data_IF_430218357483
#
_entry.id   IF_430218357483
#
_cell.length_a   1.000
_cell.length_b   1.000
_cell.length_c   1.000
_cell.angle_alpha   90.00
_cell.angle_beta   90.00
_cell.angle_gamma   90.00
#
_symmetry.space_group_name_H-M   'P 1'
#
loop_
_entity.id
_entity.type
_entity.pdbx_description
1 polymer ?
#
# COMPACT_ATOMS: atom_id res chain seq x y z
N UNK A 1 2.29 23.37 16.55
CA UNK A 1 2.93 23.99 15.17
C UNK A 1 4.23 24.15 15.45
N UNK A 2 5.39 23.88 14.95
CA UNK A 2 6.65 24.64 15.24
C UNK A 2 7.09 25.10 13.73
N UNK A 3 7.01 24.80 12.72
CA UNK A 3 7.17 25.63 11.42
C UNK A 3 6.36 24.65 10.28
N UNK A 4 6.31 25.58 9.39
CA UNK A 4 5.49 24.81 8.11
C UNK A 4 6.38 25.49 6.71
N UNK A 5 6.60 24.31 6.13
CA UNK A 5 7.40 24.05 4.73
C UNK A 5 6.39 24.52 4.06
N UNK A 6 6.72 25.46 2.61
CA UNK A 6 6.04 25.88 1.43
C UNK A 6 4.98 24.64 0.82
N UNK A 7 4.06 24.30 0.97
CA UNK A 7 3.23 23.65 0.73
C UNK A 7 2.67 22.87 -1.15
N UNK A 8 2.96 24.23 -1.31
CA UNK A 8 2.26 24.36 -2.29
C UNK A 8 2.61 23.32 -3.96
N UNK A 9 3.81 22.89 -3.81
CA UNK A 9 4.60 21.65 -4.79
C UNK A 9 3.59 20.44 -4.42
N UNK A 10 3.61 20.18 -3.17
CA UNK A 10 3.64 18.66 -2.65
C UNK A 10 1.58 18.49 -2.85
N UNK A 11 0.73 19.74 -2.74
CA UNK A 11 -0.54 19.81 -2.60
C UNK A 11 -0.50 19.74 -4.21
N UNK A 12 -0.25 19.81 -4.74
CA UNK A 12 -0.27 19.83 -6.20
C UNK A 12 0.52 17.95 -6.98
N UNK A 13 1.32 18.01 -5.96
CA UNK A 13 1.40 16.28 -6.44
C UNK A 13 0.02 15.36 -6.01
N UNK A 14 0.18 15.78 -4.94
CA UNK A 14 -1.59 15.34 -4.07
C UNK A 14 -2.51 14.95 -5.09
N UNK A 15 -2.75 16.19 -5.68
CA UNK A 15 -4.25 16.46 -6.42
C UNK A 15 -3.80 15.42 -7.71
N UNK A 16 -2.52 15.76 -8.18
CA UNK A 16 -2.65 14.85 -9.38
C UNK A 16 -2.42 13.31 -9.51
N UNK A 17 -2.16 13.15 -7.73
CA UNK A 17 -2.53 11.41 -7.85
C UNK A 17 -3.57 10.89 -7.56
N UNK A 18 -4.30 11.98 -6.79
CA UNK A 18 -5.94 11.87 -6.98
C UNK A 18 -6.70 11.74 -7.96
N UNK A 19 -6.33 12.25 -8.69
CA UNK A 19 -6.45 11.93 -10.57
C UNK A 19 -6.50 10.69 -10.79
N UNK A 20 -4.79 10.53 -10.39
CA UNK A 20 -4.58 8.99 -11.26
C UNK A 20 -5.19 7.89 -10.44
N UNK A 21 -5.28 8.11 -9.06
CA UNK A 21 -6.43 7.28 -8.43
C UNK A 21 -7.93 7.14 -9.03
N UNK A 22 -8.41 8.49 -9.31
CA UNK A 22 -9.94 8.09 -10.01
C UNK A 22 -10.15 7.69 -11.19
N UNK A 23 -9.13 7.98 -12.28
CA UNK A 23 -8.90 7.16 -13.24
C UNK A 23 -8.67 6.06 -13.19
N UNK A 24 -7.73 5.00 -12.41
CA UNK A 24 -7.64 3.91 -12.18
C UNK A 24 -8.88 3.22 -12.01
N UNK A 25 -9.41 4.04 -10.76
CA UNK A 25 -10.99 3.59 -10.71
C UNK A 25 -12.26 3.33 -11.50
N UNK A 26 -12.16 4.23 -12.67
CA UNK A 26 -12.70 4.48 -13.80
C UNK A 26 -12.56 3.34 -15.22
N UNK A 27 -11.19 2.82 -14.52
CA UNK A 27 -10.67 1.90 -15.71
C UNK A 27 -11.21 0.35 -15.31
N UNK A 28 -11.70 0.06 -13.95
CA UNK A 28 -12.05 -0.78 -13.06
C UNK A 28 -13.69 -0.83 -13.64
N UNK A 29 -14.24 0.20 -13.02
CA UNK A 29 -15.79 -0.03 -13.66
C UNK A 29 -15.98 -0.25 -14.60
N UNK A 30 -15.29 0.33 -15.83
CA UNK A 30 -15.43 0.31 -17.41
C UNK A 30 -15.81 -1.15 -17.33
N UNK A 31 -14.38 -1.98 -16.86
CA UNK A 31 -14.49 -3.37 -17.16
C UNK A 31 -15.59 -4.72 -16.58
N UNK A 32 -16.28 -3.80 -15.52
CA UNK A 32 -17.06 -4.27 -14.96
C UNK A 32 -18.31 -4.64 -15.47
N UNK A 33 -18.23 -3.31 -16.43
CA UNK A 33 -19.79 -2.83 -17.40
C UNK A 33 -19.30 -3.55 -18.52
N UNK A 34 -18.19 -4.10 -19.01
CA UNK A 34 -17.70 -5.06 -19.86
C UNK A 34 -18.22 -6.61 -19.87
N UNK A 35 -18.35 -6.87 -18.19
CA UNK A 35 -18.15 -8.05 -18.15
C UNK A 35 -19.79 -8.32 -17.89
N UNK A 36 -20.35 -7.15 -17.15
CA UNK A 36 -21.88 -7.46 -17.22
C UNK A 36 -22.61 -7.49 -18.60
N UNK A 37 -22.01 -6.82 -19.20
CA UNK A 37 -22.65 -7.02 -20.81
C UNK A 37 -22.34 -8.21 -21.50
N UNK A 38 -20.92 -9.03 -20.96
CA UNK A 38 -21.30 -10.26 -21.53
C UNK A 38 -21.66 -11.29 -21.34
N UNK A 39 -22.99 -10.83 -20.40
CA UNK A 39 -24.01 -11.86 -19.80
C UNK A 39 -25.03 -12.48 -20.56
N UNK A 40 -25.69 -11.15 -21.33
CA UNK A 40 -26.77 -11.20 -22.22
C UNK A 40 -26.19 -11.94 -23.39
N UNK A 41 -24.98 -11.54 -24.01
CA UNK A 41 -24.22 -12.35 -25.25
C UNK A 41 -24.68 -13.88 -25.09
N UNK A 42 -23.72 -14.26 -23.64
CA UNK A 42 -24.03 -15.89 -23.29
C UNK A 42 -25.21 -16.15 -23.12
N UNK A 43 -26.21 -15.56 -22.77
CA UNK A 43 -28.03 -16.05 -23.10
C UNK A 43 -28.36 -16.05 -24.19
N UNK A 44 -27.98 -15.28 -25.10
CA UNK A 44 -28.30 -15.52 -26.55
C UNK A 44 -27.49 -16.61 -27.10
N UNK A 45 -26.42 -16.58 -26.85
CA UNK A 45 -25.47 -17.55 -27.75
C UNK A 45 -26.32 -18.87 -27.09
N UNK A 46 -26.33 -19.37 -26.15
CA UNK A 46 -26.89 -20.46 -25.07
C UNK A 46 -28.77 -20.85 -25.54
N UNK A 47 -29.52 -19.77 -25.82
CA UNK A 47 -30.73 -19.60 -27.12
C UNK A 47 -30.43 -20.20 -27.99
N UNK A 48 -29.53 -19.82 -28.92
CA UNK A 48 -29.19 -20.12 -30.41
C UNK A 48 -29.00 -21.84 -30.23
N UNK A 49 -28.31 -22.05 -29.30
CA UNK A 49 -27.38 -23.30 -28.88
C UNK A 49 -29.16 -24.55 -28.53
N UNK A 50 -29.46 -24.48 -27.51
CA UNK A 50 -31.07 -24.77 -27.61
C UNK A 50 -32.05 -24.89 -28.90
N UNK A 51 -31.88 -23.87 -29.41
CA UNK A 51 -32.81 -24.04 -30.81
C UNK A 51 -32.12 -25.01 -31.94
N UNK A 52 -30.73 -24.79 -31.91
CA UNK A 52 -29.90 -25.75 -32.74
C UNK A 52 -30.06 -27.59 -32.51
N UNK A 53 -30.05 -27.92 -31.15
CA UNK A 53 -30.43 -29.41 -30.22
C UNK A 53 -32.15 -29.35 -30.48
N UNK A 54 -32.68 -28.45 -30.84
CA UNK A 54 -34.00 -28.85 -30.68
C UNK A 54 -34.50 -29.25 -32.48
N UNK A 55 -33.88 -28.12 -33.28
CA UNK A 55 -33.57 -28.63 -34.86
C UNK A 55 -32.44 -30.25 -35.38
N UNK A 56 -31.59 -30.26 -34.58
CA UNK A 56 -31.28 -31.19 -34.52
C UNK A 56 -32.01 -33.15 -34.16
N UNK A 57 -32.37 -32.52 -32.78
CA UNK A 57 -33.37 -33.94 -32.49
C UNK A 57 -34.36 -33.59 -33.52
N UNK A 58 -35.00 -33.01 -34.44
CA UNK A 58 -36.08 -33.23 -35.40
C UNK A 58 -35.66 -33.64 -36.75
N UNK A 59 -34.54 -33.76 -37.31
CA UNK A 59 -33.54 -34.23 -37.77
C UNK A 59 -33.07 -35.59 -37.74
N UNK A 60 -32.78 -35.37 -36.43
CA UNK A 60 -32.71 -37.19 -36.15
C UNK A 60 -33.61 -37.80 -36.60
N UNK A 61 -35.32 -37.57 -35.81
CA UNK A 61 -36.69 -38.37 -35.59
C UNK A 61 -36.96 -38.49 -37.31
N UNK A 62 -36.48 -37.33 -38.04
CA UNK A 62 -37.23 -37.70 -39.83
C UNK A 62 -36.31 -39.07 -39.87
N UNK A 63 -34.79 -38.98 -39.82
CA UNK A 63 -33.95 -39.43 -40.72
C UNK A 63 -34.61 -40.84 -40.32
N UNK A 64 -34.63 -41.26 -38.71
CA UNK A 64 -35.08 -42.66 -38.28
C UNK A 64 -36.33 -42.69 -38.82
N UNK A 65 -37.58 -41.92 -39.50
CA UNK A 65 -38.58 -42.50 -40.01
C UNK A 65 -38.08 -42.52 -41.67
N UNK A 66 -37.46 -42.20 -42.25
CA UNK A 66 -37.09 -42.07 -43.42
C UNK A 66 -36.63 -43.77 -43.54
N UNK A 67 -35.40 -44.32 -43.02
CA UNK A 67 -34.35 -45.03 -43.10
C UNK A 67 -35.36 -46.64 -42.57
N UNK A 68 -36.57 -46.48 -41.77
CA UNK A 68 -37.86 -47.44 -41.57
C UNK A 68 -38.57 -47.46 -42.86
N UNK A 69 -38.98 -46.24 -43.55
CA UNK A 69 -39.49 -46.26 -44.51
C UNK A 69 -39.33 -46.92 -45.82
N UNK A 70 -38.01 -46.89 -45.85
CA UNK A 70 -36.93 -47.45 -46.58
C UNK A 70 -36.86 -49.18 -46.57
N UNK A 71 -37.09 -49.07 -45.57
CA UNK A 71 -36.59 -50.71 -44.86
C UNK A 71 -38.03 -51.13 -45.41
N UNK A 72 -39.27 -50.97 -45.08
CA UNK A 72 -40.53 -51.22 -45.61
C UNK A 72 -41.12 -51.23 -46.83
N UNK A 73 -40.04 -50.36 -47.78
CA UNK A 73 -39.86 -50.69 -49.38
C UNK A 73 -40.74 -49.51 -49.77
N UNK A 74 -41.38 -48.98 -48.67
CA UNK A 74 -42.10 -47.29 -49.06
C UNK A 74 -41.14 -46.06 -49.25
N UNK A 75 -39.94 -45.96 -48.96
CA UNK A 75 -39.34 -44.67 -49.10
C UNK A 75 -38.59 -44.96 -50.84
N UNK A 76 -38.14 -43.29 -50.92
CA UNK A 76 -37.48 -43.15 -52.12
C UNK A 76 -35.77 -42.65 -51.38
N UNK A 77 -34.31 -43.41 -51.90
CA UNK A 77 -33.44 -43.33 -52.13
C UNK A 77 -32.79 -42.12 -52.00
N UNK A 78 -33.73 -40.94 -53.06
CA UNK A 78 -33.65 -39.29 -52.99
C UNK A 78 -33.34 -38.53 -51.40
N UNK A 79 -34.68 -39.41 -50.56
CA UNK A 79 -35.17 -38.35 -49.64
C UNK A 79 -34.41 -38.98 -48.35
N UNK A 80 -33.80 -40.29 -48.76
CA UNK A 80 -33.05 -40.62 -47.26
C UNK A 80 -31.53 -39.75 -47.49
N UNK A 81 -30.93 -40.01 -48.64
CA UNK A 81 -30.30 -38.93 -49.16
C UNK A 81 -30.08 -37.80 -48.09
N UNK A 82 -31.24 -37.09 -48.81
CA UNK A 82 -31.66 -35.57 -48.50
C UNK A 82 -31.93 -35.26 -46.87
N UNK A 83 -31.98 -36.67 -45.88
CA UNK A 83 -32.35 -36.16 -44.78
C UNK A 83 -30.81 -36.81 -43.84
N UNK A 84 -30.15 -37.47 -44.32
CA UNK A 84 -29.34 -37.75 -43.92
C UNK A 84 -28.14 -36.49 -43.97
N UNK A 85 -28.08 -35.93 -45.47
CA UNK A 85 -27.69 -34.61 -45.73
C UNK A 85 -27.89 -33.44 -44.73
N UNK A 86 -29.31 -33.37 -44.20
CA UNK A 86 -29.92 -32.23 -43.92
C UNK A 86 -29.41 -32.57 -42.14
N UNK A 87 -29.77 -34.32 -41.44
CA UNK A 87 -28.98 -34.53 -40.15
C UNK A 87 -27.11 -33.88 -40.42
N UNK A 88 -26.42 -34.07 -41.21
CA UNK A 88 -24.83 -33.21 -41.05
C UNK A 88 -24.99 -32.06 -40.99
N UNK A 89 -25.62 -30.94 -41.43
CA UNK A 89 -25.93 -29.82 -41.60
C UNK A 89 -26.23 -29.26 -39.52
N UNK A 90 -27.30 -29.97 -39.85
CA UNK A 90 -27.87 -29.82 -38.10
C UNK A 90 -27.10 -29.91 -37.25
N UNK A 91 -25.90 -30.99 -37.49
CA UNK A 91 -24.67 -31.11 -36.15
C UNK A 91 -23.56 -30.57 -36.53
N UNK A 92 -23.14 -29.89 -37.62
CA UNK A 92 -22.74 -28.88 -37.55
C UNK A 92 -22.69 -27.56 -37.40
N UNK A 93 -24.29 -27.22 -37.91
CA UNK A 93 -24.84 -25.66 -36.70
C UNK A 93 -25.05 -26.24 -35.49
N UNK A 94 -24.86 -27.20 -34.61
CA UNK A 94 -25.44 -27.15 -33.54
C UNK A 94 -23.26 -27.02 -32.75
N UNK A 95 -22.54 -27.85 -33.79
CA UNK A 95 -21.03 -27.51 -32.96
C UNK A 95 -20.63 -26.43 -33.11
N UNK A 96 -21.06 -25.55 -34.49
CA UNK A 96 -20.99 -23.94 -34.42
C UNK A 96 -21.17 -23.03 -33.08
N UNK A 97 -22.97 -23.62 -32.73
CA UNK A 97 -23.34 -22.54 -31.80
C UNK A 97 -22.54 -23.25 -30.51
N UNK A 98 -21.97 -24.14 -30.33
CA UNK A 98 -21.30 -24.37 -28.72
C UNK A 98 -20.48 -24.09 -29.09
N UNK A 99 -19.20 -24.03 -30.09
CA UNK A 99 -18.01 -23.18 -30.15
C UNK A 99 -18.40 -21.39 -29.98
N UNK A 100 -19.49 -21.06 -30.31
CA UNK A 100 -19.51 -19.78 -29.94
C UNK A 100 -20.06 -19.49 -28.73
N UNK A 101 -20.70 -20.27 -28.35
CA UNK A 101 -20.68 -20.35 -26.46
C UNK A 101 -19.63 -20.14 -25.51
N UNK A 102 -19.15 -21.19 -25.99
CA UNK A 102 -17.37 -21.43 -25.62
C UNK A 102 -16.15 -20.14 -25.53
N UNK A 103 -16.43 -19.61 -26.67
CA UNK A 103 -15.99 -18.86 -27.07
C UNK A 103 -16.19 -16.99 -26.70
N UNK A 104 -18.16 -17.34 -26.10
CA UNK A 104 -18.26 -16.26 -25.64
C UNK A 104 -18.07 -16.02 -23.57
N UNK A 105 -17.92 -17.40 -23.55
CA UNK A 105 -17.36 -17.54 -21.80
C UNK A 105 -15.93 -17.54 -21.72
N UNK A 106 -15.16 -18.01 -22.63
CA UNK A 106 -13.90 -17.47 -22.36
C UNK A 106 -13.36 -16.01 -22.53
N UNK A 107 -14.12 -15.48 -23.21
CA UNK A 107 -14.31 -13.78 -23.19
C UNK A 107 -14.36 -13.09 -21.75
N UNK A 108 -14.88 -13.60 -21.06
CA UNK A 108 -15.33 -13.25 -19.64
C UNK A 108 -14.21 -13.80 -18.59
N UNK A 109 -13.57 -14.73 -19.11
CA UNK A 109 -12.23 -14.91 -18.42
C UNK A 109 -11.22 -13.93 -18.68
N UNK A 110 -11.38 -13.51 -19.89
CA UNK A 110 -10.25 -12.50 -20.49
C UNK A 110 -10.33 -11.47 -19.44
N UNK A 111 -11.65 -10.68 -19.73
CA UNK A 111 -11.71 -10.07 -19.09
C UNK A 111 -12.00 -9.50 -17.28
N UNK A 112 -12.20 -10.66 -17.15
CA UNK A 112 -11.79 -11.17 -15.67
C UNK A 112 -10.34 -10.81 -15.17
N UNK A 113 -9.53 -11.36 -15.69
CA UNK A 113 -7.98 -11.36 -15.87
C UNK A 113 -7.84 -9.77 -15.84
N UNK A 114 -8.26 -9.36 -17.11
CA UNK A 114 -8.35 -7.30 -17.04
C UNK A 114 -8.25 -6.48 -15.83
N UNK A 115 -9.10 -6.77 -15.41
CA UNK A 115 -10.17 -6.34 -14.43
C UNK A 115 -9.35 -6.46 -13.02
N UNK A 116 -8.74 -8.01 -13.13
CA UNK A 116 -7.50 -8.24 -11.77
C UNK A 116 -6.73 -7.02 -12.42
N UNK A 117 -6.05 -7.34 -13.06
CA UNK A 117 -4.75 -6.46 -13.92
C UNK A 117 -5.14 -4.53 -13.07
N UNK A 118 -6.50 -4.19 -13.79
CA UNK A 118 -7.32 -2.93 -13.31
C UNK A 118 -6.73 -2.74 -11.87
N UNK A 119 -7.64 -3.65 -11.12
CA UNK A 119 -7.75 -3.62 -10.11
C UNK A 119 -5.89 -3.36 -9.13
N UNK A 120 -5.70 -4.06 -9.30
CA UNK A 120 -3.88 -4.17 -9.31
C UNK A 120 -3.17 -2.46 -9.48
N UNK A 121 -3.42 -2.06 -10.45
CA UNK A 121 -3.22 -0.72 -10.63
C UNK A 121 -3.75 0.37 -10.04
N UNK A 122 -5.06 -0.01 -9.56
CA UNK A 122 -5.81 1.30 -8.88
C UNK A 122 -5.02 0.87 -7.41
N UNK A 123 -4.61 -0.09 -6.66
CA UNK A 123 -4.31 -0.42 -5.58
C UNK A 123 -3.05 0.32 -5.52
N UNK A 124 -2.37 0.33 -6.75
CA UNK A 124 -0.78 0.65 -6.65
C UNK A 124 -0.92 2.62 -6.65
N UNK A 125 -2.27 3.08 -7.48
CA UNK A 125 -2.56 4.11 -7.85
C UNK A 125 -3.07 4.80 -6.06
N UNK A 126 -3.87 4.19 -5.64
CA UNK A 126 -3.58 4.94 -4.04
C UNK A 126 -2.33 4.34 -3.03
N UNK A 127 -1.74 3.36 -3.10
CA UNK A 127 -0.89 3.62 -2.51
C UNK A 127 0.21 4.89 -2.69
N UNK A 128 0.49 5.10 -3.67
CA UNK A 128 1.28 6.61 -4.36
C UNK A 128 0.17 8.00 -3.84
N UNK A 129 -1.39 7.75 -3.87
CA UNK A 129 -1.90 9.31 -3.21
C UNK A 129 -1.40 8.85 -2.15
N UNK A 130 -1.26 7.89 -1.03
CA UNK A 130 -1.48 8.26 0.31
C UNK A 130 -0.24 8.33 0.64
N UNK A 131 1.18 8.29 0.43
CA UNK A 131 2.74 8.48 -0.40
C UNK A 131 2.83 10.22 -0.57
N UNK A 132 1.58 10.06 -1.03
CA UNK A 132 1.79 12.20 -1.35
C UNK A 132 1.11 12.65 -0.37
N UNK A 133 0.04 12.31 0.60
CA UNK A 133 -0.95 12.82 1.52
C UNK A 133 0.44 13.31 2.63
N UNK A 134 1.14 11.91 2.73
CA UNK A 134 2.17 11.75 3.67
C UNK A 134 3.26 12.69 3.42
N UNK A 135 3.37 13.24 2.18
CA UNK A 135 4.84 13.78 2.18
C UNK A 135 4.19 15.20 2.35
N UNK A 136 2.55 15.74 2.05
CA UNK A 136 2.69 16.96 2.62
C UNK A 136 1.93 17.24 3.47
N UNK A 137 1.61 16.12 4.73
CA UNK A 137 1.43 15.88 6.57
C UNK A 137 3.35 16.41 6.55
N UNK A 138 4.11 16.04 6.05
CA UNK A 138 5.47 16.55 6.69
C UNK A 138 5.87 17.58 6.09
N UNK A 139 5.30 18.25 6.05
CA UNK A 139 4.91 20.00 5.63
C UNK A 139 4.86 20.66 6.74
N UNK A 140 3.86 20.35 7.84
CA UNK A 140 3.99 20.66 8.94
C UNK A 140 4.36 20.19 9.50
N UNK A 141 5.42 20.79 10.53
CA UNK A 141 6.59 20.53 11.85
C UNK A 141 5.54 20.79 12.70
N UNK A 142 5.50 19.87 13.65
CA UNK A 142 4.94 19.49 15.13
C UNK A 142 5.90 19.18 16.18
N UNK A 143 5.52 19.53 17.40
CA UNK A 143 6.64 18.97 18.49
C UNK A 143 6.25 17.37 18.94
N UNK A 144 6.58 16.72 19.07
CA UNK A 144 6.85 15.51 19.20
C UNK A 144 6.42 15.20 20.81
N UNK A 145 7.14 16.20 21.59
CA UNK A 145 6.76 16.49 22.84
C UNK A 145 6.44 17.92 23.95
N UNK A 146 6.09 17.77 24.54
CA UNK A 146 5.84 19.15 25.18
C UNK A 146 7.22 19.81 26.01
N UNK A 147 7.10 20.81 25.51
CA UNK A 147 8.58 21.37 25.74
C UNK A 147 8.76 22.73 25.78
N UNK A 148 9.97 23.71 26.19
CA UNK A 148 10.10 24.73 25.37
C UNK A 148 11.32 24.53 24.46
N UNK A 149 11.44 26.05 23.42
CA UNK A 149 12.15 25.65 21.96
C UNK A 149 13.27 26.74 22.98
N UNK A 150 14.20 25.99 22.83
CA UNK A 150 15.75 25.83 23.00
C UNK A 150 16.63 26.91 22.04
N UNK A 151 17.44 26.24 21.23
CA UNK A 151 18.17 26.91 20.41
C UNK A 151 17.07 27.13 18.89
N UNK A 152 16.81 28.05 18.10
CA UNK A 152 16.14 28.33 16.88
C UNK A 152 17.16 28.36 15.70
N UNK A 153 17.42 27.43 14.88
CA UNK A 153 18.11 28.31 13.56
C UNK A 153 17.33 28.33 12.56
N UNK A 154 16.25 28.11 12.59
CA UNK A 154 15.29 28.23 11.54
C UNK A 154 14.73 29.96 11.52
N UNK A 155 15.17 30.41 9.85
CA UNK A 155 14.61 31.82 9.48
C UNK A 155 13.27 31.79 8.22
N UNK A 156 12.44 32.58 8.37
CA UNK A 156 11.26 32.89 7.54
C UNK A 156 11.79 32.31 6.33
N UNK A 157 11.19 32.18 4.84
CA UNK A 157 12.69 32.17 3.73
C UNK A 157 13.83 31.38 3.59
N UNK A 158 13.88 30.72 4.47
CA UNK A 158 15.04 30.03 4.47
C UNK A 158 14.82 28.25 3.63
N UNK A 159 15.83 28.14 2.81
CA UNK A 159 15.94 26.77 2.70
C UNK A 159 16.39 26.07 3.65
N UNK A 160 15.29 24.55 3.24
CA UNK A 160 15.89 23.00 4.13
C UNK A 160 15.56 21.92 3.09
N UNK A 161 16.46 21.39 4.00
CA UNK A 161 16.75 19.82 2.90
C UNK A 161 16.28 19.09 4.50
N UNK A 162 15.91 17.03 3.95
CA UNK A 162 15.94 16.84 4.90
C UNK A 162 17.72 16.75 5.53
N UNK A 163 17.50 16.38 7.01
CA UNK A 163 18.31 16.71 8.10
C UNK A 163 18.98 17.66 8.53
N UNK A 164 17.93 18.67 7.67
CA UNK A 164 18.91 20.09 8.98
C UNK A 164 18.02 20.04 9.83
N UNK A 165 18.62 20.31 10.72
CA UNK A 165 18.08 20.80 12.34
C UNK A 165 17.99 22.12 12.20
N UNK A 166 16.39 22.38 12.60
CA UNK A 166 15.85 23.45 12.42
C UNK A 166 15.43 24.06 13.79
N UNK A 167 15.21 22.96 15.11
CA UNK A 167 15.29 24.16 16.65
C UNK A 167 15.90 22.72 17.40
N UNK A 168 16.01 22.91 18.81
CA UNK A 168 15.99 21.87 20.05
C UNK A 168 14.77 22.48 20.81
N UNK A 169 14.08 21.10 21.12
CA UNK A 169 13.05 21.00 21.63
C UNK A 169 13.58 20.36 23.14
N UNK A 170 13.11 21.49 24.24
CA UNK A 170 13.88 21.26 25.53
C UNK A 170 12.81 20.54 26.49
N UNK A 171 12.14 19.25 26.78
CA UNK A 171 11.10 19.32 27.85
C UNK A 171 11.60 19.39 29.20
N UNK A 172 11.11 20.55 29.95
CA UNK A 172 11.32 21.12 31.25
C UNK A 172 10.85 20.01 32.18
N UNK A 173 9.84 19.03 31.92
CA UNK A 173 9.22 18.34 33.31
C UNK A 173 9.83 16.65 33.13
N UNK A 174 10.94 16.65 32.50
CA UNK A 174 11.94 15.38 32.00
C UNK A 174 13.22 15.48 31.79
N UNK A 175 13.83 16.18 32.93
CA UNK A 175 15.15 16.72 32.91
C UNK A 175 15.82 15.61 33.79
N UNK A 176 16.92 15.35 33.71
CA UNK A 176 18.24 14.47 34.27
C UNK A 176 19.74 15.27 34.18
N UNK A 177 19.98 14.95 35.33
CA UNK A 177 21.24 15.65 35.86
C UNK A 177 22.44 14.51 35.58
N UNK A 178 23.72 14.22 34.25
CA UNK A 178 24.98 13.61 34.28
C UNK A 178 25.97 13.99 35.31
N UNK A 179 26.01 13.21 36.20
CA UNK A 179 27.48 13.21 37.10
C UNK A 179 27.99 13.10 37.20
N UNK A 180 29.36 13.12 36.60
CA UNK A 180 30.82 12.54 36.59
C UNK A 180 31.44 12.53 37.83
N UNK A 181 31.77 10.74 38.97
CA UNK A 181 32.46 10.53 39.98
C UNK A 181 33.36 9.96 39.09
N UNK A 182 34.53 9.42 40.89
CA UNK A 182 35.73 8.64 40.39
C UNK A 182 35.18 7.49 40.46
N UNK A 183 35.33 6.21 40.55
CA UNK A 183 35.20 5.13 40.03
C UNK A 183 35.42 4.88 42.12
N UNK A 184 36.35 5.18 42.52
CA UNK A 184 36.02 5.25 44.03
C UNK A 184 34.66 5.70 44.98
N UNK A 185 34.38 6.51 44.10
CA UNK A 185 33.12 7.35 44.79
C UNK A 185 31.88 6.72 44.36
N UNK A 186 31.72 5.62 43.37
CA UNK A 186 30.55 4.86 43.02
C UNK A 186 30.60 3.68 43.45
N UNK A 187 31.45 3.03 44.61
CA UNK A 187 30.99 2.00 45.08
C UNK A 187 29.80 1.11 46.24
N UNK A 188 29.60 2.57 46.58
CA UNK A 188 28.32 2.46 47.40
C UNK A 188 26.59 3.25 46.40
N UNK A 189 27.26 3.27 45.67
CA UNK A 189 25.84 4.03 45.02
C UNK A 189 25.30 3.37 43.74
N UNK A 190 23.85 2.54 44.07
CA UNK A 190 22.94 2.38 43.52
C UNK A 190 21.62 2.74 42.88
N UNK A 191 21.04 2.16 41.82
CA UNK A 191 20.51 2.77 41.43
C UNK A 191 19.05 2.68 41.96
N UNK A 192 18.07 3.54 41.66
CA UNK A 192 16.81 4.16 43.19
C UNK A 192 17.25 4.89 43.84
N UNK A 193 18.52 5.15 44.36
CA UNK A 193 19.31 5.58 45.55
C UNK A 193 18.77 7.16 45.46
N UNK A 194 18.02 7.66 46.59
CA UNK A 194 17.66 9.34 46.96
C UNK A 194 19.13 9.71 47.00
N UNK A 195 19.32 11.08 45.92
CA UNK A 195 20.25 12.33 45.69
C UNK A 195 19.64 13.08 46.68
N UNK A 196 20.42 14.65 47.19
CA UNK A 196 20.37 16.07 46.68
C UNK A 196 21.30 16.46 46.11
N UNK A 197 20.75 17.23 44.89
CA UNK A 197 21.24 18.17 44.22
C UNK A 197 20.96 19.75 44.84
N UNK A 198 22.38 20.31 44.50
CA UNK A 198 22.50 21.81 44.69
C UNK A 198 22.79 22.62 43.57
N UNK A 199 22.29 23.16 43.06
CA UNK A 199 22.99 24.54 42.19
C UNK A 199 23.48 25.51 42.61
N UNK A 200 24.38 26.37 42.13
CA UNK A 200 25.26 27.33 42.32
C UNK A 200 24.49 28.45 41.91
N UNK A 201 23.24 28.43 41.08
CA UNK A 201 22.66 29.70 40.29
C UNK A 201 21.04 29.96 41.23
N UNK A 202 20.84 28.40 42.16
CA UNK A 202 19.67 28.86 43.04
C UNK A 202 20.33 28.36 44.16
N UNK A 203 21.25 29.37 45.10
CA UNK A 203 21.43 29.44 46.42
C UNK A 203 20.78 28.51 47.72
N UNK A 204 19.31 28.95 47.02
CA UNK A 204 18.38 27.98 48.25
C UNK A 204 17.39 27.02 48.07
N UNK A 205 17.75 26.83 46.75
CA UNK A 205 16.63 25.38 46.15
C UNK A 205 17.49 24.20 46.30
N UNK A 206 17.44 23.02 47.16
CA UNK A 206 17.29 21.71 47.13
C UNK A 206 16.79 21.04 46.63
N UNK A 207 17.16 20.72 45.30
CA UNK A 207 16.46 19.40 44.46
C UNK A 207 16.56 18.36 45.03
N UNK A 208 15.82 17.77 45.05
CA UNK A 208 15.22 16.02 45.39
C UNK A 208 15.37 15.11 44.30
N UNK A 209 16.38 14.35 44.14
CA UNK A 209 16.31 13.09 42.74
C UNK A 209 16.24 11.74 43.30
N UNK A 210 16.66 11.13 42.40
CA UNK A 210 16.97 9.91 42.57
C UNK A 210 17.88 9.22 41.00
N UNK A 211 18.81 8.21 41.35
CA UNK A 211 20.05 7.37 40.87
C UNK A 211 19.09 6.75 39.55
N UNK A 212 18.94 7.30 38.75
CA UNK A 212 18.48 6.81 37.48
C UNK A 212 19.53 5.51 37.20
N UNK A 213 20.08 5.78 36.81
CA UNK A 213 21.49 4.95 35.83
C UNK A 213 22.10 4.69 36.65
N UNK A 214 23.48 3.85 36.09
CA UNK A 214 25.07 4.27 36.26
C UNK A 214 25.56 3.66 34.66
N UNK A 215 25.96 4.32 34.44
CA UNK A 215 27.03 4.39 32.92
C UNK A 215 27.61 3.09 33.13
N UNK A 216 28.01 1.53 32.67
CA UNK A 216 28.64 0.49 32.35
C UNK A 216 30.27 1.33 32.47
N UNK A 217 30.94 2.21 31.88
CA UNK A 217 31.64 2.23 31.20
C UNK A 217 32.17 3.84 31.33
N UNK A 218 33.56 4.34 31.17
CA UNK A 218 33.86 5.69 31.19
C UNK A 218 32.85 6.29 30.34
N UNK A 219 33.15 7.63 30.58
CA UNK A 219 32.54 8.72 29.69
C UNK A 219 33.38 9.23 28.52
N UNK A 220 34.73 8.54 28.50
CA UNK A 220 35.48 8.43 27.05
C UNK A 220 35.25 7.70 26.45
N UNK A 221 34.63 6.08 26.84
CA UNK A 221 34.66 5.31 25.65
C UNK A 221 32.98 5.45 25.20
N UNK A 222 32.55 6.59 25.69
CA UNK A 222 31.06 7.00 24.68
C UNK A 222 31.54 8.05 23.85
N UNK A 223 32.52 8.83 23.69
CA UNK A 223 33.06 10.56 22.98
C UNK A 223 32.91 9.79 21.84
N UNK A 224 32.21 10.67 21.15
CA UNK A 224 32.81 10.75 19.53
C UNK A 224 34.17 11.08 19.02
N UNK A 225 34.56 12.30 20.20
CA UNK A 225 36.05 12.97 20.25
C UNK A 225 37.28 11.79 21.17
N UNK A 226 37.57 11.04 20.62
CA UNK A 226 39.12 10.38 21.33
C UNK A 226 39.97 11.78 21.50
N UNK A 227 40.70 11.49 22.91
CA UNK A 227 41.66 12.93 22.88
C UNK A 227 42.51 12.33 22.59
N UNK A 228 43.47 12.45 21.35
CA UNK A 228 44.64 12.01 20.65
C UNK A 228 45.77 11.94 21.91
N UNK A 229 45.67 12.60 22.11
CA UNK A 229 46.72 13.02 23.81
C UNK A 229 46.50 12.93 25.18
N UNK A 230 47.60 12.48 26.14
CA UNK A 230 46.93 12.37 27.34
C UNK A 230 46.90 13.80 27.86
N UNK A 231 46.08 13.76 28.75
CA UNK A 231 45.59 15.16 29.72
C UNK A 231 46.90 15.88 30.64
N UNK A 232 47.89 16.55 29.97
CA UNK A 232 48.11 17.52 31.38
C UNK A 232 47.00 18.57 31.56
N UNK A 233 46.92 18.50 32.98
CA UNK A 233 45.81 18.80 33.86
C UNK A 233 45.81 20.25 34.03
N UNK A 234 44.24 20.19 33.10
CA UNK A 234 43.74 21.72 33.10
C UNK A 234 42.21 20.88 33.30
N UNK A 235 41.41 21.98 33.60
CA UNK A 235 39.98 21.21 32.97
C UNK A 235 39.05 22.33 32.56
N UNK A 236 39.26 21.98 31.65
CA UNK A 236 38.24 22.31 30.40
C UNK A 236 37.30 21.98 30.33
N UNK A 237 36.11 22.35 30.56
CA UNK A 237 34.68 21.13 30.10
C UNK A 237 34.59 21.27 28.82
N UNK A 238 34.78 20.37 27.78
CA UNK A 238 34.02 20.33 26.55
C UNK A 238 32.36 19.96 27.02
N UNK A 239 31.55 21.06 26.71
CA UNK A 239 30.61 21.23 26.86
C UNK A 239 30.12 20.37 25.36
N UNK A 240 30.22 18.92 25.23
CA UNK A 240 29.03 18.51 23.91
C UNK A 240 27.66 18.72 24.22
N UNK A 241 27.04 20.33 23.05
CA UNK A 241 25.45 20.47 23.18
C UNK A 241 25.12 19.03 22.48
N UNK A 242 23.82 18.85 22.65
CA UNK A 242 23.27 17.49 22.16
C UNK A 242 23.11 17.90 20.53
#
# INVERSE_FOLDING_TARGET
MLARIDNRDFKTALDQARADLAASGAAVRNLDAQIELQQPVIQQQAAEVDAAEANLKFAQEERARYDDLMKSGSGTVQRAQQTDAALREKTAQLQQGKSGLDAAKRKVEVLATDRAKAVAQLDHARAVEQQMALNLSYTRITAPVDGTVGARSLRVGQFVQAGTQLMALVPLDAVYVVANFKETQLTHVRNGQPVEIRIDSFNSARLRGHVDSLSPASGLEFALCRPTTPPAISPRSCSASP
#
